data_IF_735130238437
#
_entry.id   IF_735130238437
#
_cell.length_a   1.000
_cell.length_b   1.000
_cell.length_c   1.000
_cell.angle_alpha   90.00
_cell.angle_beta   90.00
_cell.angle_gamma   90.00
#
_symmetry.space_group_name_H-M   'P 1'
#
loop_
_entity.id
_entity.type
_entity.pdbx_description
1 polymer ?
#
# COMPACT_ATOMS: atom_id res chain seq x y z
N UNK A 1 35.31 21.08 -14.05
CA UNK A 1 34.41 19.12 -14.07
C UNK A 1 32.82 19.70 -13.64
N UNK A 2 32.42 20.23 -14.44
CA UNK A 2 31.03 20.89 -14.42
C UNK A 2 29.65 19.74 -15.04
N UNK A 3 30.18 19.64 -16.27
CA UNK A 3 29.08 19.22 -17.58
C UNK A 3 29.95 18.75 -18.73
N UNK A 4 30.83 18.33 -18.73
CA UNK A 4 31.56 17.38 -19.88
C UNK A 4 30.85 16.18 -20.31
N UNK A 5 29.65 15.99 -21.18
CA UNK A 5 29.04 14.63 -21.72
C UNK A 5 30.26 12.96 -21.92
N UNK A 6 29.78 12.44 -21.05
CA UNK A 6 30.58 11.18 -21.09
C UNK A 6 30.66 10.66 -22.31
N UNK A 7 31.91 10.31 -22.69
CA UNK A 7 31.55 9.48 -24.35
C UNK A 7 30.60 8.59 -24.75
N UNK A 8 30.14 8.42 -23.55
CA UNK A 8 28.78 6.76 -23.94
C UNK A 8 27.59 7.38 -24.57
N UNK A 9 27.81 9.35 -24.16
CA UNK A 9 25.85 9.69 -23.74
C UNK A 9 26.33 10.96 -25.45
N UNK A 10 25.00 10.80 -26.00
CA UNK A 10 25.26 11.50 -27.11
C UNK A 10 24.72 13.34 -26.49
N UNK A 11 25.46 13.99 -26.94
CA UNK A 11 25.61 15.30 -26.52
C UNK A 11 24.85 16.36 -26.74
N UNK A 12 23.96 16.03 -28.32
CA UNK A 12 22.44 16.65 -28.25
C UNK A 12 21.47 15.99 -27.77
N UNK A 13 21.37 14.81 -28.03
CA UNK A 13 20.01 14.05 -27.23
C UNK A 13 20.03 13.50 -26.19
N UNK A 14 21.32 13.82 -25.67
CA UNK A 14 21.21 13.07 -23.90
C UNK A 14 21.37 11.57 -23.71
N UNK A 15 20.65 11.09 -24.97
CA UNK A 15 20.43 9.43 -24.93
C UNK A 15 21.76 9.02 -25.11
N UNK A 16 21.48 7.60 -24.18
CA UNK A 16 22.86 6.38 -24.42
C UNK A 16 23.24 5.87 -25.67
N UNK A 17 24.42 5.73 -25.98
CA UNK A 17 24.97 5.25 -27.40
C UNK A 17 25.02 4.38 -27.16
N UNK A 18 24.92 3.48 -28.44
CA UNK A 18 24.90 2.03 -29.06
C UNK A 18 26.10 1.47 -28.03
N UNK A 19 27.24 1.92 -27.93
CA UNK A 19 28.19 1.46 -27.17
C UNK A 19 27.90 1.42 -25.32
N UNK A 20 27.31 2.06 -24.92
CA UNK A 20 26.71 2.68 -23.52
C UNK A 20 26.28 1.22 -23.16
N UNK A 21 24.88 0.84 -24.31
CA UNK A 21 24.34 -0.11 -24.13
C UNK A 21 24.86 -1.55 -23.96
N UNK A 22 25.45 -1.85 -24.41
CA UNK A 22 26.67 -2.72 -24.77
C UNK A 22 27.17 -3.20 -23.81
N UNK A 23 27.98 -2.07 -22.70
CA UNK A 23 28.60 -2.16 -21.99
C UNK A 23 27.90 -2.21 -20.56
N UNK A 24 26.67 -2.27 -20.43
CA UNK A 24 25.50 -2.43 -19.51
C UNK A 24 25.09 -3.76 -19.90
N UNK A 25 24.82 -4.55 -20.84
CA UNK A 25 24.33 -6.13 -21.04
C UNK A 25 24.39 -6.94 -20.26
N UNK A 26 26.23 -7.10 -19.52
CA UNK A 26 26.24 -7.84 -18.89
C UNK A 26 25.73 -7.96 -17.21
N UNK A 27 25.45 -6.17 -16.39
CA UNK A 27 25.54 -5.81 -15.50
C UNK A 27 23.39 -6.11 -15.57
N UNK A 28 22.79 -5.79 -16.42
CA UNK A 28 21.52 -5.78 -16.71
C UNK A 28 20.90 -7.06 -15.57
N UNK A 29 21.32 -8.32 -15.92
CA UNK A 29 20.17 -9.73 -15.06
C UNK A 29 20.93 -9.44 -13.39
N UNK A 30 21.91 -9.14 -13.03
CA UNK A 30 22.43 -8.80 -11.52
C UNK A 30 21.87 -7.45 -11.17
N UNK A 31 21.50 -6.83 -11.89
CA UNK A 31 21.12 -5.61 -11.27
C UNK A 31 19.34 -5.57 -11.10
N UNK A 32 18.62 -6.68 -11.95
CA UNK A 32 16.98 -6.93 -12.28
C UNK A 32 17.01 -8.27 -11.00
N UNK A 33 18.25 -8.84 -10.58
CA UNK A 33 17.86 -9.66 -9.55
C UNK A 33 17.88 -9.47 -8.11
N UNK A 34 18.87 -7.48 -8.10
CA UNK A 34 19.35 -7.18 -6.95
C UNK A 34 17.65 -6.47 -6.49
N UNK A 35 16.78 -5.46 -7.71
CA UNK A 35 15.84 -4.85 -7.77
C UNK A 35 14.63 -5.78 -7.15
N UNK A 36 14.78 -7.28 -7.78
CA UNK A 36 13.51 -8.22 -7.53
C UNK A 36 13.94 -8.75 -6.23
N UNK A 37 15.41 -8.99 -5.62
CA UNK A 37 15.42 -9.16 -4.07
C UNK A 37 14.90 -7.81 -3.17
N UNK A 38 14.95 -6.99 -3.44
CA UNK A 38 14.27 -5.44 -2.70
C UNK A 38 13.10 -5.30 -2.79
N UNK A 39 12.42 -5.04 -3.97
CA UNK A 39 10.75 -5.38 -4.04
C UNK A 39 10.25 -6.64 -3.24
N UNK A 40 10.95 -7.81 -3.58
CA UNK A 40 9.95 -9.03 -3.42
C UNK A 40 10.24 -9.09 -1.95
N UNK A 41 11.49 -8.49 -1.03
CA UNK A 41 11.59 -8.79 0.69
C UNK A 41 10.41 -7.41 1.47
N UNK A 42 10.61 -6.40 0.71
CA UNK A 42 9.88 -5.53 0.82
C UNK A 42 7.78 -5.65 0.66
N UNK A 43 7.80 -6.11 -0.54
CA UNK A 43 6.35 -6.72 -1.06
C UNK A 43 5.70 -7.73 -0.13
N UNK A 44 6.85 -8.58 0.62
CA UNK A 44 6.60 -10.14 1.03
C UNK A 44 6.36 -9.40 2.57
N UNK A 45 6.97 -8.49 3.09
CA UNK A 45 6.45 -8.13 4.41
C UNK A 45 4.96 -7.25 4.55
N UNK A 46 4.83 -6.27 3.96
CA UNK A 46 3.73 -5.74 3.52
C UNK A 46 2.58 -6.88 3.31
N UNK A 47 2.69 -7.75 2.51
CA UNK A 47 1.66 -8.64 2.38
C UNK A 47 1.75 -9.76 3.65
N UNK A 48 2.61 -10.43 3.78
CA UNK A 48 2.81 -11.54 5.22
C UNK A 48 1.99 -10.69 6.70
N UNK A 49 2.25 -9.75 6.62
CA UNK A 49 1.46 -8.44 7.75
C UNK A 49 0.29 -8.03 7.66
N UNK A 50 -0.39 -7.36 6.76
CA UNK A 50 -1.56 -7.87 5.88
C UNK A 50 -2.35 -9.07 5.92
N UNK A 51 -1.46 -9.87 5.54
CA UNK A 51 -2.43 -11.55 5.84
C UNK A 51 -2.92 -12.02 6.94
N UNK A 52 -1.43 -11.77 7.49
CA UNK A 52 -1.17 -11.93 9.39
C UNK A 52 -2.44 -10.88 9.96
N UNK A 53 -2.72 -9.66 10.05
CA UNK A 53 -3.74 -9.14 10.69
C UNK A 53 -5.00 -9.71 10.69
N UNK A 54 -4.81 -9.73 9.15
CA UNK A 54 -6.67 -9.75 8.83
C UNK A 54 -6.68 -11.31 9.15
N UNK A 55 -6.12 -12.15 9.62
CA UNK A 55 -6.45 -13.79 10.07
C UNK A 55 -7.37 -13.73 11.01
N UNK A 56 -7.04 -13.15 12.23
CA UNK A 56 -7.64 -13.45 13.36
C UNK A 56 -8.84 -12.14 13.09
N UNK A 57 -10.30 -12.88 13.39
CA UNK A 57 -11.06 -12.07 13.50
C UNK A 57 -11.49 -11.69 15.20
N UNK A 58 -10.33 -10.88 15.64
CA UNK A 58 -10.30 -10.82 16.99
C UNK A 58 -11.03 -9.90 17.52
N UNK A 59 -11.47 -8.76 16.51
CA UNK A 59 -12.30 -7.73 16.82
C UNK A 59 -14.23 -8.03 16.82
N UNK A 60 -14.36 -8.89 16.77
CA UNK A 60 -15.73 -9.87 16.95
C UNK A 60 -16.29 -9.73 18.10
N UNK A 61 -15.87 -10.43 18.82
CA UNK A 61 -16.18 -10.67 20.13
C UNK A 61 -15.32 -9.67 21.29
N UNK A 62 -15.98 -8.76 20.79
CA UNK A 62 -16.20 -7.35 22.21
C UNK A 62 -17.57 -8.10 22.52
N UNK A 63 -17.53 -8.57 23.64
CA UNK A 63 -18.75 -8.81 24.71
C UNK A 63 -19.13 -7.97 24.64
N UNK A 64 -20.56 -7.69 24.52
CA UNK A 64 -21.54 -6.68 24.38
C UNK A 64 -22.18 -6.54 26.11
N UNK A 65 -21.26 -5.58 26.82
CA UNK A 65 -21.69 -4.97 28.40
C UNK A 65 -23.59 -5.76 28.41
N UNK A 66 -23.81 -6.30 29.51
CA UNK A 66 -25.37 -6.69 29.59
C UNK A 66 -25.81 -5.51 30.06
N UNK A 67 -26.55 -5.25 29.22
CA UNK A 67 -27.54 -3.88 29.03
C UNK A 67 -29.20 -4.32 30.39
N UNK A 68 -29.48 -3.15 30.64
CA UNK A 68 -30.96 -2.93 31.20
C UNK A 68 -32.20 -3.07 29.93
N UNK A 69 -32.74 -3.68 29.82
CA UNK A 69 -34.13 -3.78 28.95
C UNK A 69 -34.69 -2.44 28.78
N UNK A 70 -34.26 -1.75 30.15
CA UNK A 70 -35.04 -0.57 29.76
C UNK A 70 -33.94 0.41 29.03
N UNK A 71 -32.86 0.60 29.26
CA UNK A 71 -31.70 1.31 28.29
C UNK A 71 -31.87 0.67 27.00
N UNK A 72 -31.78 -0.43 26.73
CA UNK A 72 -32.48 -1.24 25.19
C UNK A 72 -33.32 -0.59 24.61
N UNK A 73 -34.66 -0.69 25.37
CA UNK A 73 -35.67 0.27 24.68
C UNK A 73 -35.46 1.79 24.11
N UNK A 74 -35.04 2.95 24.90
CA UNK A 74 -34.51 4.26 25.31
C UNK A 74 -33.53 4.39 23.60
N UNK A 75 -32.24 3.17 23.71
CA UNK A 75 -31.15 3.36 22.70
C UNK A 75 -31.92 2.72 21.25
N UNK A 76 -32.94 2.03 21.19
CA UNK A 76 -33.86 1.98 20.12
C UNK A 76 -34.36 2.80 19.44
N UNK A 77 -35.32 3.18 20.11
CA UNK A 77 -35.44 4.67 19.92
C UNK A 77 -35.01 6.16 19.39
N UNK A 78 -34.18 6.25 20.17
CA UNK A 78 -32.68 7.00 19.67
C UNK A 78 -32.36 6.35 18.27
N UNK A 79 -31.58 5.65 18.25
CA UNK A 79 -31.17 4.76 16.64
C UNK A 79 -32.27 5.45 15.63
N UNK A 80 -33.44 4.82 15.84
CA UNK A 80 -34.49 5.01 14.94
C UNK A 80 -34.85 6.70 14.54
N UNK A 81 -34.64 7.01 15.91
CA UNK A 81 -35.10 8.93 15.47
C UNK A 81 -33.67 9.46 14.63
N UNK A 82 -32.82 9.06 14.89
CA UNK A 82 -31.27 9.71 14.48
C UNK A 82 -31.48 8.79 12.84
N UNK A 83 -31.79 7.69 12.58
CA UNK A 83 -31.98 7.08 11.19
C UNK A 83 -32.83 8.23 10.34
N UNK A 84 -34.27 8.58 10.65
CA UNK A 84 -34.83 9.36 10.50
C UNK A 84 -34.75 10.45 10.32
N UNK A 85 -33.82 11.54 10.73
CA UNK A 85 -33.27 12.68 10.61
C UNK A 85 -32.63 11.84 9.36
N UNK A 86 -31.26 11.38 9.71
CA UNK A 86 -30.46 11.15 8.53
C UNK A 86 -30.81 11.31 6.92
N UNK A 87 -32.40 10.60 7.43
CA UNK A 87 -32.87 10.01 5.72
C UNK A 87 -33.61 11.27 5.18
N UNK A 88 -33.99 12.28 6.31
CA UNK A 88 -34.86 13.56 5.71
C UNK A 88 -33.46 14.45 5.55
N UNK A 89 -32.76 14.70 5.62
CA UNK A 89 -31.49 15.36 5.47
C UNK A 89 -31.00 15.20 4.31
N UNK A 90 -31.24 14.04 3.47
CA UNK A 90 -30.89 14.00 2.34
C UNK A 90 -31.67 13.57 0.91
#
# INVERSE_FOLDING_TARGET
MVFEPSRYQDQRTWKMTPAMIRARAPFFKKNLAGLALLVGVTGGIYVYTYRFLNKDNDFADVPIPPIDEKELAQLKKEYEQHKKDRKNQN
#
